data_IF_318600174353
#
_entry.id   IF_318600174353
#
_cell.length_a   1.000
_cell.length_b   1.000
_cell.length_c   1.000
_cell.angle_alpha   90.00
_cell.angle_beta   90.00
_cell.angle_gamma   90.00
#
_symmetry.space_group_name_H-M   'P 1'
#
loop_
_entity.id
_entity.type
_entity.pdbx_description
1 polymer ?
#
# COMPACT_ATOMS: atom_id res chain seq x y z
N UNK A 1 -19.45 -13.28 -4.66
CA UNK A 1 -19.70 -12.59 -6.12
C UNK A 1 -18.16 -11.79 -6.40
N UNK A 2 -18.19 -10.71 -6.38
CA UNK A 2 -17.34 -9.80 -6.40
C UNK A 2 -15.88 -9.75 -5.65
N UNK A 3 -15.56 -10.88 -5.09
CA UNK A 3 -14.04 -10.83 -4.63
C UNK A 3 -13.52 -11.96 -5.43
N UNK A 4 -14.92 -12.75 -6.07
CA UNK A 4 -14.17 -13.48 -7.41
C UNK A 4 -14.04 -12.76 -8.79
N UNK A 5 -14.52 -12.27 -9.35
CA UNK A 5 -14.27 -11.17 -9.97
C UNK A 5 -12.57 -10.16 -10.16
N UNK A 6 -12.46 -9.77 -8.56
CA UNK A 6 -11.28 -9.80 -8.23
C UNK A 6 -9.67 -10.82 -7.95
N UNK A 7 -10.17 -11.58 -8.65
CA UNK A 7 -8.99 -12.34 -9.11
C UNK A 7 -8.48 -12.20 -10.07
N UNK A 8 -9.28 -11.51 -10.88
CA UNK A 8 -9.21 -11.49 -12.55
C UNK A 8 -7.62 -10.56 -12.75
N UNK A 9 -6.81 -9.59 -12.09
CA UNK A 9 -6.17 -9.92 -11.83
C UNK A 9 -4.50 -10.46 -11.70
N UNK A 10 -5.06 -11.36 -10.77
CA UNK A 10 -3.66 -12.47 -11.07
C UNK A 10 -4.23 -13.76 -11.85
N UNK A 11 -5.86 -13.60 -12.83
CA UNK A 11 -5.60 -14.87 -13.17
C UNK A 11 -5.13 -14.73 -14.80
N UNK A 12 -5.76 -13.42 -15.17
CA UNK A 12 -5.57 -12.56 -16.21
C UNK A 12 -7.09 -12.52 -17.05
N UNK A 13 -7.66 -13.45 -16.79
CA UNK A 13 -9.51 -13.72 -17.35
C UNK A 13 -9.92 -14.33 -16.17
N UNK A 14 -11.18 -13.68 -15.86
CA UNK A 14 -12.08 -14.87 -15.06
C UNK A 14 -13.49 -14.60 -16.33
N UNK A 15 -14.00 -15.90 -16.12
CA UNK A 15 -15.42 -16.40 -16.63
C UNK A 15 -16.58 -17.24 -15.70
N UNK A 16 -17.52 -16.19 -15.68
CA UNK A 16 -18.81 -16.33 -15.19
C UNK A 16 -20.05 -17.20 -15.86
N UNK A 17 -20.28 -18.48 -15.19
CA UNK A 17 -21.41 -19.09 -16.12
C UNK A 17 -22.99 -18.20 -15.34
N UNK A 18 -23.98 -17.78 -16.02
CA UNK A 18 -25.32 -17.30 -15.71
C UNK A 18 -26.25 -18.52 -15.50
N UNK A 19 -26.58 -18.50 -13.76
CA UNK A 19 -27.74 -19.17 -14.03
C UNK A 19 -29.17 -18.54 -13.45
N UNK A 20 -30.19 -18.34 -14.24
CA UNK A 20 -31.36 -17.27 -14.16
C UNK A 20 -31.61 -17.83 -12.89
N UNK A 21 -32.18 -17.44 -12.12
CA UNK A 21 -33.02 -17.78 -10.94
C UNK A 21 -34.26 -16.75 -10.94
N UNK A 22 -35.72 -17.54 -10.66
CA UNK A 22 -36.51 -16.55 -10.73
C UNK A 22 -37.07 -16.02 -9.39
N UNK A 23 -37.29 -15.15 -9.13
CA UNK A 23 -37.59 -14.15 -8.47
C UNK A 23 -38.63 -13.32 -8.06
N UNK A 24 -39.99 -13.66 -7.95
CA UNK A 24 -40.96 -12.74 -8.61
C UNK A 24 -41.03 -12.07 -9.25
N UNK A 25 -41.18 -12.87 -10.76
CA UNK A 25 -41.22 -12.98 -11.96
C UNK A 25 -40.52 -12.28 -12.61
N UNK A 26 -39.55 -11.81 -12.08
CA UNK A 26 -37.87 -11.16 -12.67
C UNK A 26 -37.15 -12.05 -12.55
N UNK A 27 -36.10 -12.94 -13.64
CA UNK A 27 -35.23 -13.76 -14.03
C UNK A 27 -34.00 -12.88 -13.41
N UNK A 28 -33.67 -13.32 -12.29
CA UNK A 28 -32.37 -12.73 -12.20
C UNK A 28 -31.08 -13.55 -12.38
N UNK A 29 -29.93 -13.02 -12.57
CA UNK A 29 -28.67 -13.91 -12.87
C UNK A 29 -27.88 -14.07 -11.76
N UNK A 30 -27.34 -15.59 -11.73
CA UNK A 30 -26.58 -16.15 -10.42
C UNK A 30 -25.56 -16.37 -10.99
N UNK A 31 -24.28 -15.88 -10.30
CA UNK A 31 -23.15 -16.37 -11.46
C UNK A 31 -22.28 -17.27 -10.02
N UNK A 32 -21.47 -18.34 -11.20
CA UNK A 32 -20.42 -18.93 -10.97
C UNK A 32 -19.69 -19.15 -11.80
N UNK A 33 -18.67 -18.89 -11.08
CA UNK A 33 -17.26 -19.20 -11.03
C UNK A 33 -16.73 -20.09 -12.35
N UNK A 34 -16.32 -19.76 -13.36
CA UNK A 34 -15.67 -21.77 -13.99
C UNK A 34 -14.76 -21.64 -14.74
N UNK A 35 -13.49 -22.35 -14.51
CA UNK A 35 -12.33 -22.81 -14.65
C UNK A 35 -12.14 -21.63 -16.11
N UNK A 36 -11.12 -20.76 -16.23
CA UNK A 36 -11.32 -20.16 -16.84
C UNK A 36 -10.21 -21.20 -18.47
N UNK A 37 -9.62 -21.66 -18.05
CA UNK A 37 -8.58 -22.65 -18.49
C UNK A 37 -9.20 -23.38 -19.39
N UNK A 38 -10.92 -23.56 -19.86
CA UNK A 38 -11.49 -24.60 -20.37
C UNK A 38 -12.59 -23.29 -21.31
N UNK A 39 -12.10 -22.25 -21.35
CA UNK A 39 -12.38 -21.43 -22.72
C UNK A 39 -11.32 -20.60 -23.51
N UNK A 40 -11.45 -19.89 -24.54
CA UNK A 40 -10.53 -19.36 -25.35
C UNK A 40 -11.83 -18.14 -25.93
N UNK A 41 -11.12 -16.71 -26.40
CA UNK A 41 -11.06 -16.10 -26.59
C UNK A 41 -10.81 -15.70 -28.19
N UNK A 42 -11.80 -15.97 -29.36
CA UNK A 42 -11.71 -16.04 -30.71
C UNK A 42 -12.31 -15.22 -31.25
N UNK A 43 -11.43 -13.66 -31.99
CA UNK A 43 -12.17 -12.58 -32.65
C UNK A 43 -13.55 -12.27 -31.51
N UNK A 44 -13.14 -11.83 -30.26
CA UNK A 44 -13.49 -10.90 -29.00
C UNK A 44 -15.05 -11.68 -28.97
N UNK A 45 -15.06 -13.32 -29.79
CA UNK A 45 -15.83 -14.08 -28.90
C UNK A 45 -15.79 -15.14 -27.40
N UNK A 46 -16.12 -15.29 -26.57
CA UNK A 46 -15.78 -16.48 -25.61
C UNK A 46 -16.31 -17.55 -26.16
N UNK A 47 -15.71 -18.40 -26.01
CA UNK A 47 -15.68 -20.41 -26.38
C UNK A 47 -15.48 -21.26 -25.55
N UNK A 48 -16.87 -22.21 -25.59
CA UNK A 48 -16.38 -23.03 -24.54
C UNK A 48 -15.20 -23.99 -25.42
N UNK A 49 -14.06 -24.53 -25.07
CA UNK A 49 -12.79 -25.38 -25.48
C UNK A 49 -12.43 -26.12 -24.26
N UNK A 50 -12.89 -27.18 -23.52
CA UNK A 50 -12.37 -28.09 -22.37
C UNK A 50 -11.32 -29.27 -23.16
N UNK A 51 -11.53 -29.40 -24.11
CA UNK A 51 -10.49 -30.51 -24.74
C UNK A 51 -10.54 -30.09 -26.18
N UNK A 52 -9.63 -28.77 -25.82
CA UNK A 52 -9.22 -27.62 -27.31
C UNK A 52 -9.74 -27.67 -28.66
N UNK A 53 -11.07 -28.34 -28.50
CA UNK A 53 -12.36 -28.17 -29.51
C UNK A 53 -13.03 -27.11 -29.00
N UNK A 54 -13.06 -25.48 -29.71
CA UNK A 54 -13.98 -24.53 -29.61
C UNK A 54 -15.00 -24.48 -29.93
N UNK A 55 -16.12 -24.43 -28.75
CA UNK A 55 -17.82 -24.24 -28.85
C UNK A 55 -18.59 -23.18 -29.25
N UNK A 56 -19.54 -23.25 -29.47
CA UNK A 56 -19.89 -21.64 -29.02
C UNK A 56 -21.00 -21.73 -28.00
N UNK A 57 -21.18 -20.64 -27.07
CA UNK A 57 -21.34 -20.60 -26.19
C UNK A 57 -23.18 -19.85 -26.16
N UNK A 58 -24.14 -20.41 -25.62
CA UNK A 58 -25.18 -19.88 -25.78
C UNK A 58 -25.63 -18.58 -25.23
N UNK A 59 -26.73 -17.59 -26.35
CA UNK A 59 -26.62 -16.14 -25.46
C UNK A 59 -27.02 -16.23 -23.76
N UNK A 60 -26.62 -15.22 -23.48
CA UNK A 60 -26.96 -14.67 -21.89
C UNK A 60 -26.04 -16.24 -20.54
N UNK A 61 -25.42 -16.88 -21.15
CA UNK A 61 -25.04 -18.64 -20.70
C UNK A 61 -23.84 -18.17 -19.98
N UNK A 62 -23.07 -17.12 -20.21
CA UNK A 62 -21.61 -16.44 -19.71
C UNK A 62 -21.42 -14.92 -19.69
N UNK A 63 -20.45 -15.14 -19.05
CA UNK A 63 -19.60 -13.35 -18.95
C UNK A 63 -18.45 -13.76 -18.83
N UNK A 64 -17.73 -13.22 -19.15
CA UNK A 64 -16.02 -12.75 -19.33
C UNK A 64 -15.46 -11.64 -18.77
N UNK A 65 -14.48 -11.43 -18.38
CA UNK A 65 -13.75 -10.11 -17.86
C UNK A 65 -12.21 -10.48 -18.25
N UNK A 66 -11.38 -9.48 -18.90
CA UNK A 66 -10.27 -9.81 -19.01
C UNK A 66 -9.17 -8.89 -18.63
N UNK A 67 -7.72 -8.54 -18.11
CA UNK A 67 -7.07 -7.73 -17.42
C UNK A 67 -6.47 -7.60 -18.31
N UNK A 68 -5.81 -6.47 -18.74
CA UNK A 68 -4.94 -6.47 -19.82
C UNK A 68 -4.72 -6.73 -21.01
N UNK A 69 -5.94 -6.82 -21.76
CA UNK A 69 -6.22 -8.33 -23.09
C UNK A 69 -5.24 -6.86 -24.11
N UNK A 70 -4.21 -7.78 -24.93
CA UNK A 70 -3.87 -7.15 -25.78
C UNK A 70 -4.10 -8.48 -27.25
N UNK A 71 -3.74 -7.75 -28.22
CA UNK A 71 -4.38 -8.45 -29.38
C UNK A 71 -3.29 -9.52 -30.05
N UNK A 72 -2.17 -10.05 -29.01
CA UNK A 72 -1.48 -11.02 -29.58
C UNK A 72 -2.08 -12.17 -28.05
N UNK A 73 -2.83 -11.31 -27.25
CA UNK A 73 -3.06 -12.05 -25.89
C UNK A 73 -4.63 -11.77 -25.23
N UNK A 74 -5.26 -12.31 -26.04
CA UNK A 74 -6.95 -12.05 -26.12
C UNK A 74 -7.38 -12.30 -24.73
N UNK A 75 -6.80 -13.26 -23.81
CA UNK A 75 -6.96 -13.79 -22.60
C UNK A 75 -6.30 -13.50 -21.95
N UNK A 76 -5.76 -11.85 -21.77
CA UNK A 76 -5.19 -10.77 -20.72
C UNK A 76 -3.77 -11.32 -20.26
N UNK A 77 -3.01 -10.23 -19.84
CA UNK A 77 -2.39 -10.42 -19.34
C UNK A 77 -1.95 -11.11 -17.52
N UNK A 78 -1.82 -12.21 -17.46
CA UNK A 78 -2.04 -12.52 -15.99
C UNK A 78 -0.61 -12.00 -15.28
N UNK A 79 -1.15 -11.36 -13.85
CA UNK A 79 0.11 -11.06 -12.63
C UNK A 79 0.96 -12.41 -12.41
N UNK A 80 0.48 -13.74 -12.39
CA UNK A 80 0.59 -14.70 -12.02
C UNK A 80 1.52 -15.05 -12.79
N UNK A 81 1.70 -14.85 -14.13
CA UNK A 81 3.05 -15.17 -15.04
C UNK A 81 4.44 -14.24 -14.35
N UNK A 82 4.38 -12.89 -13.84
CA UNK A 82 5.21 -12.54 -13.32
C UNK A 82 5.51 -12.39 -11.78
N UNK A 83 4.70 -13.30 -11.43
CA UNK A 83 5.30 -13.70 -9.96
C UNK A 83 5.56 -14.93 -10.07
N UNK A 84 5.86 -15.94 -11.36
CA UNK A 84 5.94 -17.23 -11.54
C UNK A 84 7.74 -17.39 -10.69
N UNK A 85 8.88 -16.68 -11.12
CA UNK A 85 9.75 -16.43 -10.86
C UNK A 85 10.06 -16.18 -9.54
N UNK A 86 9.66 -15.02 -9.07
CA UNK A 86 9.56 -14.60 -7.64
C UNK A 86 9.32 -15.43 -6.67
N UNK A 87 8.40 -16.04 -6.89
CA UNK A 87 7.54 -17.48 -5.70
C UNK A 87 8.30 -18.24 -5.77
N UNK A 88 8.82 -19.31 -6.99
CA UNK A 88 9.71 -20.19 -7.17
C UNK A 88 11.13 -19.94 -6.41
N UNK A 89 11.49 -18.87 -6.70
CA UNK A 89 12.69 -18.81 -6.26
C UNK A 89 12.75 -18.14 -4.21
N UNK A 90 11.85 -17.50 -4.20
CA UNK A 90 11.78 -17.61 -2.69
C UNK A 90 11.56 -18.72 -2.23
N UNK A 91 10.56 -19.80 -2.53
CA UNK A 91 9.97 -21.07 -1.82
C UNK A 91 11.25 -21.93 -1.99
N UNK A 92 12.10 -22.36 -2.92
CA UNK A 92 13.51 -22.84 -3.25
C UNK A 92 14.17 -22.34 -1.91
N UNK A 93 14.73 -20.97 -2.28
CA UNK A 93 15.37 -20.55 -1.13
C UNK A 93 15.13 -21.00 0.22
N UNK A 94 14.00 -20.96 0.89
CA UNK A 94 13.24 -21.15 2.31
C UNK A 94 13.95 -22.94 2.09
N UNK A 95 13.59 -23.21 1.63
CA UNK A 95 13.72 -25.10 1.24
C UNK A 95 15.38 -25.38 1.56
N UNK A 96 16.11 -24.29 0.60
CA UNK A 96 17.37 -24.55 0.55
C UNK A 96 17.92 -24.16 2.37
N UNK A 97 17.34 -22.67 2.69
CA UNK A 97 17.57 -22.37 4.31
C UNK A 97 17.57 -23.70 5.22
N UNK A 98 16.17 -24.26 5.40
CA UNK A 98 15.36 -25.42 6.35
C UNK A 98 17.10 -26.30 6.09
N UNK A 99 17.18 -26.68 4.94
CA UNK A 99 18.05 -27.86 4.71
C UNK A 99 19.28 -27.36 4.96
N UNK A 100 20.25 -26.35 5.34
CA UNK A 100 20.85 -25.53 6.02
C UNK A 100 21.21 -25.30 7.35
N UNK A 101 19.82 -24.98 8.15
CA UNK A 101 19.88 -25.05 9.44
C UNK A 101 19.94 -26.70 9.49
N UNK A 102 19.25 -27.59 9.12
CA UNK A 102 19.59 -29.23 9.81
C UNK A 102 21.10 -29.72 9.74
N UNK A 103 21.41 -29.01 8.54
CA UNK A 103 23.20 -29.35 8.66
C UNK A 103 24.24 -28.50 9.49
N UNK A 104 23.36 -27.21 9.82
CA UNK A 104 24.47 -26.74 10.83
C UNK A 104 24.22 -27.16 11.69
N UNK A 105 22.98 -27.57 12.37
CA UNK A 105 22.42 -27.95 13.49
C UNK A 105 22.94 -29.41 13.76
N UNK A 106 23.76 -29.99 13.34
CA UNK A 106 24.02 -31.45 13.08
C UNK A 106 25.63 -31.55 12.61
N UNK A 107 26.45 -31.46 12.96
CA UNK A 107 28.11 -30.96 12.55
C UNK A 107 28.43 -32.56 12.14
N UNK A 108 29.32 -32.35 10.99
CA UNK A 108 30.01 -33.47 10.83
C UNK A 108 31.13 -33.41 11.31
N UNK A 109 30.68 -35.12 12.49
CA UNK A 109 31.82 -35.59 12.78
C UNK A 109 32.26 -36.23 12.20
N UNK A 110 33.93 -36.41 11.80
CA UNK A 110 35.04 -37.19 10.97
C UNK A 110 36.04 -37.93 12.43
N UNK A 111 35.86 -39.18 12.56
CA UNK A 111 36.71 -39.93 13.36
C UNK A 111 38.03 -40.72 12.38
N UNK A 112 38.76 -40.68 12.92
CA UNK A 112 40.15 -41.11 12.03
C UNK A 112 40.59 -42.08 13.22
N UNK A 113 40.68 -43.70 13.00
CA UNK A 113 41.15 -44.64 14.07
C UNK A 113 42.10 -45.79 12.83
N UNK A 114 43.15 -46.19 13.80
CA UNK A 114 43.78 -47.33 13.47
C UNK A 114 43.11 -48.75 14.06
N UNK A 115 42.19 -48.43 15.06
CA UNK A 115 41.24 -48.98 15.65
C UNK A 115 39.78 -49.92 15.03
N UNK A 116 38.86 -50.49 15.69
CA UNK A 116 37.72 -50.84 15.12
C UNK A 116 36.66 -49.91 15.22
N UNK A 117 36.43 -49.68 13.90
CA UNK A 117 35.74 -48.82 13.24
C UNK A 117 34.09 -48.69 13.94
N UNK A 118 33.57 -49.76 14.26
CA UNK A 118 31.82 -49.77 14.80
C UNK A 118 32.19 -49.54 15.88
N UNK A 119 33.37 -49.49 16.31
CA UNK A 119 33.38 -49.63 17.98
C UNK A 119 33.57 -47.82 18.24
N UNK A 120 34.43 -47.26 17.39
CA UNK A 120 34.11 -45.50 17.18
C UNK A 120 33.32 -45.09 16.42
N UNK A 121 32.64 -45.47 15.99
CA UNK A 121 31.41 -45.10 15.67
C UNK A 121 30.07 -44.93 16.70
N UNK A 122 29.91 -45.89 17.20
CA UNK A 122 28.92 -46.14 18.58
C UNK A 122 29.65 -44.89 19.55
N UNK A 123 31.13 -44.97 19.78
CA UNK A 123 31.93 -43.67 20.80
C UNK A 123 31.42 -42.42 19.91
N UNK A 124 31.35 -42.25 18.73
CA UNK A 124 31.48 -40.67 18.10
C UNK A 124 30.16 -40.21 18.14
N UNK A 125 28.48 -41.56 17.94
CA UNK A 125 27.16 -40.97 18.35
C UNK A 125 27.29 -40.90 19.41
N UNK A 126 27.68 -41.23 20.60
CA UNK A 126 26.89 -41.11 22.36
C UNK A 126 27.73 -39.86 22.17
N UNK A 127 29.03 -39.48 21.60
CA UNK A 127 29.66 -38.10 21.93
C UNK A 127 28.65 -37.18 21.54
N UNK A 128 28.31 -37.59 19.95
CA UNK A 128 27.19 -36.55 19.73
C UNK A 128 25.84 -36.07 20.37
N UNK A 129 25.80 -37.53 20.94
CA UNK A 129 24.43 -37.34 22.24
C UNK A 129 24.82 -36.80 23.59
N UNK A 130 26.13 -36.58 24.12
CA UNK A 130 26.50 -36.02 25.38
C UNK A 130 27.49 -35.38 25.35
N UNK A 131 27.93 -34.19 26.52
CA UNK A 131 28.33 -33.50 26.43
C UNK A 131 30.11 -33.69 26.91
N UNK A 132 30.60 -34.68 27.29
CA UNK A 132 31.86 -35.49 26.93
C UNK A 132 31.91 -36.65 26.45
N UNK A 133 33.58 -36.70 26.48
CA UNK A 133 34.00 -37.59 25.11
C UNK A 133 35.60 -38.42 25.59
N UNK A 134 35.80 -39.72 25.50
CA UNK A 134 36.95 -39.77 25.90
C UNK A 134 37.61 -40.82 25.05
N UNK A 135 38.42 -40.70 24.33
CA UNK A 135 39.24 -41.30 22.99
C UNK A 135 40.55 -41.83 23.18
N UNK A 136 41.27 -42.76 22.79
CA UNK A 136 42.39 -43.05 22.18
C UNK A 136 43.61 -42.33 22.38
N UNK A 137 44.43 -42.02 22.59
CA UNK A 137 45.22 -41.14 22.15
C UNK A 137 45.89 -41.05 20.89
N UNK A 138 45.56 -42.37 20.19
CA UNK A 138 45.82 -42.39 18.86
C UNK A 138 44.83 -41.56 17.57
N UNK A 139 43.70 -41.73 18.15
CA UNK A 139 42.60 -41.61 17.53
C UNK A 139 42.51 -39.63 17.20
N UNK A 140 42.13 -39.36 16.44
CA UNK A 140 41.96 -38.11 15.73
C UNK A 140 40.16 -37.83 15.30
N UNK A 141 39.09 -36.90 16.35
CA UNK A 141 38.12 -36.55 16.15
C UNK A 141 38.09 -35.16 15.61
N UNK A 142 37.79 -34.76 14.31
CA UNK A 142 37.36 -33.39 13.54
C UNK A 142 35.88 -33.18 13.51
N UNK A 143 35.39 -31.90 13.95
CA UNK A 143 34.08 -31.04 13.80
C UNK A 143 33.87 -30.68 12.29
N UNK A 144 33.35 -30.91 11.56
CA UNK A 144 33.50 -30.13 10.45
C UNK A 144 32.24 -29.06 10.67
N UNK A 145 31.94 -28.25 11.25
CA UNK A 145 31.53 -26.54 11.02
C UNK A 145 31.47 -26.15 9.92
N UNK A 146 30.40 -26.26 8.92
CA UNK A 146 30.25 -25.64 8.07
C UNK A 146 30.34 -24.19 8.20
N UNK A 147 31.39 -23.23 7.40
CA UNK A 147 31.42 -21.56 7.70
C UNK A 147 29.94 -20.91 7.19
N UNK A 148 29.27 -20.25 8.00
CA UNK A 148 28.10 -19.56 7.67
C UNK A 148 28.99 -18.35 6.30
N UNK A 149 28.76 -18.73 5.41
CA UNK A 149 29.37 -18.19 3.80
C UNK A 149 28.26 -17.95 3.26
N UNK A 150 27.07 -17.26 3.27
CA UNK A 150 26.02 -17.00 2.53
C UNK A 150 24.96 -16.20 3.41
N UNK A 151 24.44 -15.05 2.43
CA UNK A 151 23.49 -13.84 3.18
C UNK A 151 22.22 -14.73 2.52
N UNK A 152 21.50 -15.57 2.99
CA UNK A 152 20.42 -16.57 2.37
C UNK A 152 19.55 -15.28 2.67
N UNK A 153 19.31 -14.30 3.26
CA UNK A 153 18.32 -13.33 4.05
C UNK A 153 18.38 -12.66 2.18
N UNK A 154 19.46 -11.94 1.59
CA UNK A 154 19.40 -11.21 0.57
C UNK A 154 18.74 -11.92 -0.96
N UNK A 155 18.58 -12.94 -0.80
CA UNK A 155 17.58 -13.34 -2.06
C UNK A 155 16.11 -13.72 -1.77
N UNK A 156 15.47 -13.86 -0.33
CA UNK A 156 14.63 -13.95 0.00
C UNK A 156 13.67 -12.66 0.45
N UNK A 157 14.62 -11.88 0.17
CA UNK A 157 14.11 -9.86 0.52
C UNK A 157 14.16 -9.61 -0.88
N UNK A 158 14.87 -10.26 -1.36
CA UNK A 158 14.89 -9.40 -3.32
C UNK A 158 13.46 -10.08 -3.65
N UNK A 159 13.46 -11.13 -3.98
CA UNK A 159 12.04 -11.89 -3.87
C UNK A 159 11.34 -11.96 -3.45
N UNK A 160 10.94 -11.18 -1.77
CA UNK A 160 9.71 -10.07 -1.43
C UNK A 160 9.73 -8.89 -2.27
N UNK A 161 10.88 -8.16 -2.30
CA UNK A 161 10.66 -7.18 -3.23
C UNK A 161 10.28 -7.13 -4.51
N UNK A 162 10.31 -7.78 -5.33
CA UNK A 162 9.95 -8.18 -6.30
C UNK A 162 8.34 -8.29 -6.25
N UNK A 163 8.03 -9.36 -5.26
CA UNK A 163 6.29 -9.95 -5.05
C UNK A 163 5.49 -8.27 -4.85
N UNK A 164 5.99 -7.71 -4.03
CA UNK A 164 5.24 -6.14 -3.44
C UNK A 164 5.41 -5.73 -4.66
N UNK A 165 6.55 -4.98 -5.90
CA UNK A 165 6.59 -4.39 -6.60
C UNK A 165 5.36 -4.60 -7.72
N UNK A 166 5.22 -6.12 -7.98
CA UNK A 166 4.24 -6.62 -8.80
C UNK A 166 2.35 -6.25 -7.89
N UNK A 167 2.55 -6.94 -6.89
CA UNK A 167 1.28 -6.54 -6.57
C UNK A 167 0.62 -5.18 -6.11
N UNK A 168 1.52 -4.67 -5.06
CA UNK A 168 1.49 -2.92 -4.77
C UNK A 168 1.93 -2.12 -5.92
N UNK A 169 2.30 -2.17 -6.82
CA UNK A 169 2.80 -1.59 -8.30
C UNK A 169 4.04 -0.76 -6.91
N UNK A 170 5.11 -0.88 -6.70
CA UNK A 170 6.29 0.04 -5.74
C UNK A 170 6.05 -0.92 -4.44
N UNK A 171 7.67 0.16 -3.89
CA UNK A 171 8.43 -0.81 -2.70
C UNK A 171 8.66 0.85 -1.76
N UNK A 172 7.72 0.57 -0.89
CA UNK A 172 8.16 1.83 0.39
C UNK A 172 9.19 1.82 1.10
N UNK A 173 9.27 0.33 1.35
CA UNK A 173 10.36 -0.10 2.28
C UNK A 173 11.94 -0.43 2.23
N UNK A 174 12.33 -0.41 0.28
CA UNK A 174 13.31 -0.24 -0.19
C UNK A 174 13.80 1.33 -0.45
N UNK A 175 12.88 2.37 -0.86
CA UNK A 175 13.39 3.28 -1.46
C UNK A 175 13.03 4.57 -0.82
N UNK A 176 12.54 4.15 0.95
CA UNK A 176 12.21 5.47 1.52
C UNK A 176 13.50 5.43 1.97
N UNK A 177 15.08 6.29 1.70
CA UNK A 177 16.13 6.79 2.64
C UNK A 177 16.00 8.09 2.90
N UNK A 178 15.08 9.12 2.22
CA UNK A 178 14.95 10.50 2.96
C UNK A 178 13.34 10.67 1.88
N UNK A 179 12.52 11.47 2.55
CA UNK A 179 11.22 12.35 2.60
C UNK A 179 10.06 11.17 2.70
N UNK A 180 10.03 10.70 3.65
CA UNK A 180 8.92 9.59 3.42
C UNK A 180 7.53 10.28 3.43
N UNK A 181 7.02 11.13 3.67
CA UNK A 181 5.76 11.82 2.99
C UNK A 181 5.30 12.08 1.90
N UNK A 182 6.60 12.50 1.00
CA UNK A 182 6.25 12.32 -0.24
C UNK A 182 6.61 11.19 -1.44
N UNK A 183 6.90 10.29 -0.22
CA UNK A 183 6.95 8.95 -1.02
C UNK A 183 5.44 8.11 -0.72
N UNK A 184 4.99 8.76 0.30
CA UNK A 184 3.84 8.00 1.21
C UNK A 184 2.22 8.20 0.01
N UNK A 185 2.77 9.79 -0.48
CA UNK A 185 1.58 10.25 -1.44
C UNK A 185 1.71 9.14 -2.79
N UNK A 186 2.63 9.36 -3.37
CA UNK A 186 2.95 9.01 -4.80
C UNK A 186 2.57 7.28 -4.43
N UNK A 187 3.10 6.69 -3.30
CA UNK A 187 2.24 5.11 -3.14
C UNK A 187 0.63 4.93 -3.24
N UNK A 188 0.57 5.92 -2.60
CA UNK A 188 -0.89 6.30 -2.62
C UNK A 188 -1.85 6.52 -3.84
N UNK A 189 -1.33 7.50 -4.61
CA UNK A 189 -1.36 7.42 -5.84
C UNK A 189 -1.51 6.00 -6.63
N UNK A 190 -0.07 5.51 -6.76
CA UNK A 190 -0.57 4.17 -7.88
C UNK A 190 -1.44 3.14 -7.06
N UNK A 191 -1.81 3.05 -5.63
CA UNK A 191 -3.04 2.06 -5.05
C UNK A 191 -4.41 2.73 -5.35
N UNK A 192 -4.12 3.89 -5.55
CA UNK A 192 -5.11 4.42 -5.89
C UNK A 192 -5.90 4.30 -7.60
N UNK A 193 -4.72 3.88 -8.28
CA UNK A 193 -5.00 3.67 -10.07
C UNK A 193 -4.92 2.25 -10.03
N UNK A 194 -4.79 1.37 -8.91
CA UNK A 194 -4.86 -0.06 -8.89
C UNK A 194 -6.24 -0.50 -8.69
N UNK A 195 -6.72 0.37 -7.62
CA UNK A 195 -8.54 0.39 -7.08
C UNK A 195 -9.29 0.56 -8.58
N UNK A 196 -9.16 1.58 -9.21
CA UNK A 196 -9.41 2.34 -10.60
C UNK A 196 -9.66 1.09 -11.13
N UNK A 197 -8.55 0.49 -11.73
CA UNK A 197 -8.79 -0.43 -12.33
C UNK A 197 -9.34 -1.49 -12.00
N UNK A 198 -9.29 -2.23 -10.47
CA UNK A 198 -10.02 -3.21 -10.37
C UNK A 198 -11.55 -2.50 -10.26
N UNK A 199 -12.35 -1.59 -10.11
CA UNK A 199 -13.52 -1.28 -10.25
C UNK A 199 -13.74 -1.20 -11.60
N UNK A 200 -13.19 -0.43 -11.93
CA UNK A 200 -13.60 -0.78 -13.57
C UNK A 200 -13.56 -1.97 -14.32
N UNK A 201 -13.31 -2.87 -13.86
CA UNK A 201 -13.04 -4.19 -14.47
C UNK A 201 -14.30 -5.01 -13.71
N UNK A 202 -14.33 -4.84 -12.76
CA UNK A 202 -15.72 -5.21 -11.96
C UNK A 202 -16.87 -4.59 -12.39
N UNK A 203 -17.20 -3.19 -12.62
CA UNK A 203 -18.54 -2.30 -13.00
C UNK A 203 -18.96 -2.61 -14.75
N UNK A 204 -17.70 -3.01 -15.55
CA UNK A 204 -17.87 -3.68 -16.88
C UNK A 204 -18.64 -4.94 -17.10
N UNK A 205 -18.32 -5.93 -16.37
CA UNK A 205 -18.96 -6.85 -15.93
C UNK A 205 -20.32 -6.92 -15.53
N UNK A 206 -20.14 -6.60 -14.29
CA UNK A 206 -21.82 -6.19 -13.61
C UNK A 206 -23.05 -5.36 -14.63
N UNK A 207 -21.91 -4.48 -15.39
CA UNK A 207 -22.82 -3.25 -16.52
C UNK A 207 -23.78 -4.79 -17.57
N UNK A 208 -22.46 -5.44 -18.00
CA UNK A 208 -23.00 -6.40 -19.04
C UNK A 208 -24.37 -7.67 -18.40
N UNK A 209 -23.80 -7.96 -16.98
CA UNK A 209 -24.72 -8.98 -16.15
C UNK A 209 -26.19 -8.16 -16.11
N UNK A 210 -26.64 -6.88 -15.93
CA UNK A 210 -27.33 -5.79 -15.87
C UNK A 210 -28.12 -5.65 -17.39
N UNK A 211 -27.28 -5.95 -18.70
CA UNK A 211 -27.56 -5.55 -19.81
C UNK A 211 -28.28 -6.80 -19.90
N UNK A 212 -28.16 -8.28 -19.94
CA UNK A 212 -28.48 -9.79 -20.12
C UNK A 212 -29.81 -9.96 -18.87
N UNK A 213 -29.94 -8.80 -18.05
CA UNK A 213 -30.78 -9.08 -17.07
C UNK A 213 -32.21 -8.43 -18.06
N UNK A 214 -31.65 -6.88 -18.27
CA UNK A 214 -32.84 -6.41 -18.94
C UNK A 214 -33.43 -7.00 -20.22
N UNK A 215 -32.36 -7.63 -20.98
CA UNK A 215 -32.74 -7.68 -22.22
C UNK A 215 -33.49 -9.23 -22.09
N UNK A 216 -33.43 -10.02 -21.53
CA UNK A 216 -34.29 -11.40 -20.74
C UNK A 216 -35.67 -11.15 -20.13
N UNK A 217 -35.77 -10.15 -19.21
CA UNK A 217 -36.92 -9.59 -18.74
C UNK A 217 -37.45 -8.51 -19.57
N UNK A 218 -37.52 -7.87 -20.69
CA UNK A 218 -37.43 -7.16 -21.74
C UNK A 218 -37.94 -5.75 -21.19
N UNK A 219 -37.62 -5.65 -19.96
CA UNK A 219 -37.37 -3.99 -18.93
C UNK A 219 -36.99 -2.77 -19.71
N UNK A 220 -38.25 -1.97 -19.88
CA UNK A 220 -37.72 -0.58 -20.74
C UNK A 220 -36.95 0.54 -20.13
N UNK A 221 -36.87 0.47 -18.61
CA UNK A 221 -36.49 1.59 -18.16
C UNK A 221 -34.58 1.44 -18.32
N UNK A 222 -34.07 2.84 -18.29
CA UNK A 222 -32.76 2.61 -18.06
C UNK A 222 -32.25 2.60 -16.60
N UNK A 223 -31.29 1.09 -16.48
CA UNK A 223 -30.81 0.52 -15.28
C UNK A 223 -29.34 1.55 -15.64
N UNK A 224 -28.90 2.44 -14.47
CA UNK A 224 -27.32 2.03 -14.25
C UNK A 224 -26.93 1.93 -13.07
N UNK A 225 -25.43 1.01 -13.21
CA UNK A 225 -24.64 0.82 -11.90
C UNK A 225 -22.92 1.89 -12.01
N UNK A 226 -23.36 1.88 -10.76
CA UNK A 226 -22.11 2.53 -10.03
C UNK A 226 -21.66 2.06 -8.54
N UNK A 227 -20.28 2.08 -8.87
CA UNK A 227 -19.60 1.26 -7.47
C UNK A 227 -19.24 2.96 -6.99
N UNK A 228 -19.30 2.78 -5.53
CA UNK A 228 -19.35 3.92 -4.91
C UNK A 228 -18.53 3.64 -3.11
N UNK A 229 -17.37 4.20 -3.29
CA UNK A 229 -16.75 4.21 -1.74
C UNK A 229 -17.90 4.72 -0.84
N UNK A 230 -18.40 4.01 0.72
CA UNK A 230 -19.06 4.35 1.14
C UNK A 230 -18.54 5.13 1.98
N UNK A 231 -17.41 5.19 2.07
CA UNK A 231 -16.88 6.11 3.65
C UNK A 231 -15.69 7.06 3.09
N UNK A 232 -16.00 7.32 1.49
CA UNK A 232 -14.90 8.66 0.84
C UNK A 232 -15.48 9.76 1.46
N UNK A 233 -14.97 10.54 2.01
CA UNK A 233 -15.45 12.28 1.95
C UNK A 233 -15.82 12.73 0.69
N UNK A 234 -15.30 12.73 -0.38
CA UNK A 234 -15.29 13.24 -1.90
C UNK A 234 -14.76 14.25 -1.49
N UNK A 235 -13.80 14.79 -1.18
CA UNK A 235 -12.66 16.23 -0.52
C UNK A 235 -12.65 17.28 -2.17
N UNK A 236 -11.96 16.10 -3.13
CA UNK A 236 -12.15 16.60 -4.21
C UNK A 236 -12.93 17.18 -5.47
N UNK A 237 -14.42 16.47 -5.21
CA UNK A 237 -15.82 16.90 -5.31
C UNK A 237 -16.23 18.31 -4.52
N UNK A 238 -16.35 18.06 -3.17
CA UNK A 238 -16.65 19.48 -2.99
C UNK A 238 -15.74 20.63 -2.47
N UNK A 239 -14.35 20.66 -2.96
CA UNK A 239 -13.53 21.51 -3.29
C UNK A 239 -14.09 21.71 -4.80
N UNK A 240 -14.38 21.30 -5.75
CA UNK A 240 -14.75 21.59 -7.17
C UNK A 240 -16.21 22.37 -6.80
N UNK A 241 -17.19 21.71 -6.19
CA UNK A 241 -18.65 22.44 -6.00
C UNK A 241 -18.74 23.87 -5.50
N UNK A 242 -17.47 23.87 -3.91
CA UNK A 242 -16.94 25.04 -3.82
C UNK A 242 -16.91 25.98 -4.69
N UNK A 243 -15.51 25.87 -5.69
CA UNK A 243 -15.71 26.53 -6.70
C UNK A 243 -16.68 27.28 -7.34
N UNK A 244 -17.26 25.87 -8.05
CA UNK A 244 -18.51 26.26 -8.98
C UNK A 244 -19.43 27.19 -8.40
N UNK A 245 -19.63 27.24 -6.74
CA UNK A 245 -20.66 28.14 -6.33
C UNK A 245 -19.87 29.22 -5.95
N UNK A 246 -18.56 29.33 -5.65
CA UNK A 246 -17.39 31.28 -6.12
C UNK A 246 -17.96 31.50 -7.30
N UNK A 247 -17.97 31.07 -8.46
CA UNK A 247 -18.47 31.52 -9.67
C UNK A 247 -19.59 32.12 -9.87
N UNK A 248 -20.61 31.59 -8.83
CA UNK A 248 -21.88 31.90 -9.32
C UNK A 248 -22.62 30.78 -9.31
N UNK A 249 -22.68 29.86 -9.84
CA UNK A 249 -23.57 28.32 -10.30
C UNK A 249 -23.88 27.60 -9.11
N UNK A 250 -25.22 27.35 -8.85
CA UNK A 250 -25.62 26.34 -7.36
C UNK A 250 -26.03 24.92 -8.06
N UNK A 251 -24.98 24.25 -7.23
CA UNK A 251 -25.41 22.62 -7.64
C UNK A 251 -26.92 22.49 -7.57
N UNK A 252 -27.41 21.52 -7.97
CA UNK A 252 -29.36 20.67 -7.95
C UNK A 252 -28.80 20.06 -6.46
N UNK A 253 -30.14 20.22 -5.88
CA UNK A 253 -30.28 18.89 -5.00
C UNK A 253 -30.21 17.74 -5.34
N UNK A 254 -30.51 16.94 -6.79
CA UNK A 254 -30.59 15.58 -6.91
C UNK A 254 -28.87 15.41 -7.30
N UNK A 255 -28.36 16.19 -7.74
CA UNK A 255 -26.52 16.01 -7.80
C UNK A 255 -26.07 15.74 -6.74
N UNK A 256 -26.30 16.81 -5.39
CA UNK A 256 -25.57 16.46 -4.28
C UNK A 256 -25.91 14.95 -3.52
N UNK A 257 -27.18 14.80 -3.80
CA UNK A 257 -27.85 13.78 -3.12
C UNK A 257 -27.11 12.43 -3.74
N UNK A 258 -27.15 12.42 -5.14
CA UNK A 258 -26.34 11.50 -5.82
C UNK A 258 -25.07 11.58 -5.33
N UNK A 259 -24.13 12.39 -5.52
CA UNK A 259 -22.52 12.61 -5.70
C UNK A 259 -21.97 12.22 -3.80
N UNK A 260 -23.02 12.82 -3.27
CA UNK A 260 -22.35 12.43 -1.37
C UNK A 260 -23.19 11.47 -0.75
N UNK A 261 -24.31 11.10 -1.62
CA UNK A 261 -25.06 9.94 -1.17
C UNK A 261 -25.49 10.56 0.58
N UNK A 262 -26.00 11.58 0.71
CA UNK A 262 -26.29 12.55 1.89
C UNK A 262 -27.96 12.50 1.27
N UNK A 263 -28.79 12.59 2.26
CA UNK A 263 -30.41 13.45 2.18
C UNK A 263 -30.13 14.99 2.27
N UNK A 264 -30.13 15.91 1.69
CA UNK A 264 -30.26 17.17 2.20
C UNK A 264 -31.63 18.32 1.73
N UNK A 265 -31.60 18.73 2.84
CA UNK A 265 -32.82 19.47 2.70
C UNK A 265 -32.51 21.39 2.21
N UNK A 266 -33.07 21.68 1.97
CA UNK A 266 -33.21 23.00 1.01
C UNK A 266 -32.39 24.15 1.72
N UNK A 267 -31.92 24.61 1.35
CA UNK A 267 -30.87 25.69 2.46
C UNK A 267 -31.69 26.99 1.77
N UNK A 268 -32.35 27.28 3.47
CA UNK A 268 -33.15 28.84 3.57
C UNK A 268 -32.07 29.53 2.61
N UNK A 269 -32.19 30.40 1.67
CA UNK A 269 -31.16 31.69 2.12
C UNK A 269 -31.54 32.62 2.62
N UNK A 270 -30.71 32.82 3.75
CA UNK A 270 -30.31 33.97 4.66
C UNK A 270 -29.38 34.73 3.61
N UNK A 271 -29.75 36.20 3.53
CA UNK A 271 -28.74 37.34 2.82
C UNK A 271 -27.87 37.52 3.60
N UNK A 272 -26.23 37.02 3.17
CA UNK A 272 -25.08 37.27 4.03
C UNK A 272 -24.76 38.20 4.19
N UNK A 273 -25.19 39.04 5.35
CA UNK A 273 -25.36 40.60 6.02
C UNK A 273 -23.89 39.96 6.50
N UNK A 274 -23.12 40.62 6.41
CA UNK A 274 -21.62 40.96 7.31
C UNK A 274 -21.80 41.30 8.37
N UNK A 275 -22.06 40.24 9.28
CA UNK A 275 -22.14 40.31 10.94
C UNK A 275 -20.61 40.38 11.48
N UNK A 276 -20.03 41.09 11.62
CA UNK A 276 -18.85 41.12 12.71
C UNK A 276 -19.69 40.92 13.99
N UNK A 277 -19.86 39.38 14.18
CA UNK A 277 -19.40 39.38 15.78
C UNK A 277 -18.39 38.77 16.22
N UNK A 278 -17.55 38.96 16.94
CA UNK A 278 -16.63 38.85 17.93
C UNK A 278 -17.54 37.89 19.16
N UNK A 279 -16.61 36.85 18.96
CA UNK A 279 -17.05 35.91 20.29
C UNK A 279 -15.97 34.46 20.26
N UNK A 280 -15.14 34.18 21.34
CA UNK A 280 -14.40 33.39 21.87
C UNK A 280 -13.94 32.42 20.74
N UNK A 281 -12.63 32.38 20.77
CA UNK A 281 -11.83 31.44 19.80
C UNK A 281 -11.80 30.15 21.55
N UNK A 282 -12.55 28.81 20.45
CA UNK A 282 -12.38 27.61 21.89
C UNK A 282 -11.35 27.20 20.84
N UNK A 283 -10.29 27.31 21.20
CA UNK A 283 -8.72 26.45 20.53
C UNK A 283 -9.15 24.91 20.23
N UNK A 284 -9.38 24.54 18.38
CA UNK A 284 -9.08 23.34 17.82
C UNK A 284 -7.85 23.37 17.50
N UNK A 285 -7.03 22.98 18.08
CA UNK A 285 -5.72 22.47 16.78
C UNK A 285 -5.91 21.42 15.34
N UNK A 286 -5.78 21.76 14.89
CA UNK A 286 -5.67 21.48 13.51
C UNK A 286 -4.61 21.77 12.52
N UNK A 287 -3.94 20.43 12.56
CA UNK A 287 -2.65 20.44 11.83
C UNK A 287 -2.51 21.46 10.58
N UNK A 288 -1.77 22.29 10.56
CA UNK A 288 -1.96 23.32 9.36
C UNK A 288 -1.14 22.39 7.84
N UNK A 289 -1.65 22.17 6.96
CA UNK A 289 -0.91 21.61 5.86
C UNK A 289 0.18 22.75 5.46
N UNK A 290 1.59 22.11 5.35
CA UNK A 290 2.85 22.82 4.37
C UNK A 290 2.17 23.52 3.28
N UNK A 291 1.85 24.96 3.33
CA UNK A 291 1.89 25.31 1.61
C UNK A 291 2.68 24.67 0.29
N UNK A 292 2.29 24.93 -0.50
CA UNK A 292 2.81 23.99 -1.75
C UNK A 292 3.45 25.08 -2.74
N UNK A 293 3.71 26.86 -2.11
CA UNK A 293 4.29 27.28 -3.57
C UNK A 293 5.13 28.27 -2.26
N UNK A 294 6.27 28.78 -2.35
CA UNK A 294 7.37 29.43 -1.58
C UNK A 294 6.77 31.23 -1.26
N UNK A 295 5.94 31.59 -2.61
CA UNK A 295 5.03 32.83 -2.09
C UNK A 295 4.04 32.52 -0.54
N UNK A 296 2.99 31.44 -0.51
CA UNK A 296 2.20 31.30 0.17
C UNK A 296 3.09 31.35 1.70
N UNK A 297 4.77 30.88 1.44
CA UNK A 297 5.19 30.71 2.86
C UNK A 297 4.84 32.27 3.46
N UNK A 298 5.48 33.26 3.21
CA UNK A 298 5.84 34.31 3.21
C UNK A 298 4.75 35.41 4.09
N UNK A 299 3.46 35.04 3.44
CA UNK A 299 2.27 35.84 4.03
C UNK A 299 1.88 34.63 5.10
N UNK A 300 2.09 33.81 5.40
CA UNK A 300 2.38 33.16 6.33
C UNK A 300 2.78 33.44 8.02
N UNK A 301 3.74 34.10 7.54
CA UNK A 301 4.65 34.29 8.67
C UNK A 301 4.09 35.77 9.34
N UNK A 302 3.04 35.99 10.39
CA UNK A 302 2.78 36.93 10.87
C UNK A 302 3.94 36.90 11.93
N UNK A 303 5.39 38.02 11.74
CA UNK A 303 6.02 38.46 12.20
C UNK A 303 5.48 39.37 13.27
N UNK A 304 4.67 39.62 13.54
CA UNK A 304 4.00 40.42 14.35
C UNK A 304 2.95 39.98 15.69
N UNK A 305 4.35 39.50 16.67
CA UNK A 305 3.74 38.84 18.16
C UNK A 305 4.16 37.30 18.58
N UNK A 306 5.27 36.85 18.51
CA UNK A 306 5.82 35.78 19.57
C UNK A 306 6.95 36.61 20.55
N UNK A 307 6.66 36.90 21.58
CA UNK A 307 7.11 37.68 22.33
C UNK A 307 8.43 37.32 22.07
N UNK A 308 9.72 38.26 22.12
CA UNK A 308 10.83 38.38 21.72
C UNK A 308 12.26 37.61 22.81
N UNK A 309 11.15 37.40 24.29
CA UNK A 309 11.81 37.25 25.43
C UNK A 309 12.06 35.75 25.68
N UNK A 310 10.94 34.76 25.09
CA UNK A 310 11.08 33.62 25.34
C UNK A 310 12.20 33.17 23.99
N UNK A 311 12.39 33.45 22.71
CA UNK A 311 13.46 32.39 21.94
C UNK A 311 14.60 33.03 22.14
N UNK A 312 15.06 34.47 22.80
CA UNK A 312 16.21 35.11 23.43
C UNK A 312 16.62 33.69 24.39
N UNK A 313 15.87 33.76 25.26
CA UNK A 313 15.80 32.62 26.45
C UNK A 313 16.63 30.85 25.54
N UNK A 314 15.77 30.72 24.68
CA UNK A 314 16.01 29.11 24.39
C UNK A 314 17.41 29.55 23.48
N UNK A 315 17.64 30.16 23.09
CA UNK A 315 18.98 30.66 21.98
C UNK A 315 20.51 30.48 23.28
N UNK A 316 20.09 31.11 23.85
CA UNK A 316 21.28 31.65 25.11
C UNK A 316 21.67 30.18 25.93
N UNK A 317 20.35 29.79 26.22
CA UNK A 317 20.46 28.12 26.48
C UNK A 317 21.14 27.06 25.90
N UNK A 318 20.51 27.17 24.29
CA UNK A 318 21.73 26.20 23.77
C UNK A 318 22.77 26.98 23.33
N UNK A 319 22.98 28.25 22.73
CA UNK A 319 24.76 28.63 22.77
C UNK A 319 25.38 28.29 23.87
N UNK A 320 24.95 27.77 24.83
CA UNK A 320 26.03 27.05 26.03
C UNK A 320 26.19 25.65 26.18
N UNK A 321 24.83 24.84 25.43
CA UNK A 321 25.71 23.52 25.15
C UNK A 321 26.70 22.97 24.16
N UNK A 322 27.05 22.26 24.60
CA UNK A 322 28.30 21.81 23.44
C UNK A 322 27.82 20.28 22.67
N UNK A 323 26.71 19.68 23.48
CA UNK A 323 26.10 18.74 22.95
C UNK A 323 24.92 18.58 23.09
N UNK A 324 24.43 17.86 21.74
CA UNK A 324 22.64 17.75 21.76
C UNK A 324 21.92 17.05 22.68
N UNK A 325 22.69 15.78 23.85
CA UNK A 325 22.05 15.27 25.15
C UNK A 325 22.20 16.66 26.20
N UNK A 326 23.30 17.81 26.49
CA UNK A 326 23.59 18.44 27.25
C UNK A 326 22.22 20.33 27.04
N UNK A 327 21.93 19.97 25.36
CA UNK A 327 20.88 21.47 25.57
C UNK A 327 19.40 20.73 25.88
N UNK A 328 19.07 19.59 25.83
CA UNK A 328 17.70 18.68 26.49
C UNK A 328 17.80 18.91 27.70
N UNK A 329 18.95 18.12 28.22
CA UNK A 329 18.68 18.42 29.84
C UNK A 329 18.92 19.93 30.40
N UNK A 330 19.49 21.16 29.76
CA UNK A 330 19.15 22.13 30.03
C UNK A 330 17.96 23.00 29.85
N UNK A 331 17.16 22.97 28.64
CA UNK A 331 15.80 22.99 28.63
C UNK A 331 15.01 22.55 29.45
N UNK A 332 15.09 20.99 29.62
CA UNK A 332 14.61 20.48 31.39
C UNK A 332 14.12 20.71 31.83
N UNK A 333 15.64 21.37 32.63
CA UNK A 333 15.72 22.00 33.76
C UNK A 333 14.90 23.37 34.01
N UNK A 334 14.72 24.30 32.90
CA UNK A 334 14.66 25.70 32.23
C UNK A 334 13.20 25.55 32.94
N UNK A 335 12.55 24.74 31.80
CA UNK A 335 11.17 24.03 31.82
C UNK A 335 10.63 22.98 32.70
N UNK A 336 10.74 22.71 33.62
CA UNK A 336 10.29 21.12 34.38
C UNK A 336 8.55 21.11 34.68
N UNK A 337 7.76 21.57 34.04
CA UNK A 337 6.29 21.82 33.67
C UNK A 337 5.31 21.60 32.35
N UNK A 338 6.45 21.46 31.08
CA UNK A 338 5.93 21.74 29.51
C UNK A 338 6.46 19.69 29.31
N UNK A 339 5.18 19.45 29.06
CA UNK A 339 5.03 17.68 28.32
C UNK A 339 6.35 18.13 27.37
N UNK A 340 7.13 17.02 27.51
CA UNK A 340 8.53 16.87 26.59
C UNK A 340 8.35 16.71 24.96
N UNK A 341 6.74 16.17 24.97
CA UNK A 341 6.43 16.10 23.76
C UNK A 341 5.72 17.61 22.84
N UNK A 342 5.30 18.48 23.47
CA UNK A 342 5.39 20.10 23.74
C UNK A 342 6.75 20.41 23.18
N UNK A 343 7.52 20.63 23.61
CA UNK A 343 8.78 21.11 23.23
C UNK A 343 9.40 20.48 22.20
N UNK A 344 9.20 19.41 22.14
CA UNK A 344 10.02 18.86 20.52
C UNK A 344 8.88 19.14 19.48
N UNK A 345 8.08 18.84 19.44
CA UNK A 345 7.24 19.78 18.44
C UNK A 345 7.38 21.02 18.25
N UNK A 346 7.96 22.16 19.35
CA UNK A 346 8.16 23.52 18.95
C UNK A 346 9.62 23.49 18.76
N UNK A 347 10.89 22.67 19.10
CA UNK A 347 11.84 22.77 18.46
C UNK A 347 12.10 22.31 17.03
N UNK A 348 10.95 20.99 16.48
CA UNK A 348 11.04 20.61 15.18
C UNK A 348 10.77 21.81 14.44
N UNK A 349 9.43 22.60 14.77
CA UNK A 349 9.22 23.84 14.39
C UNK A 349 10.06 24.89 14.22
N UNK A 350 10.78 25.04 15.18
CA UNK A 350 12.16 26.29 15.27
C UNK A 350 13.15 25.45 14.26
N UNK A 351 13.66 24.16 14.44
CA UNK A 351 14.83 24.22 13.90
C UNK A 351 14.46 23.92 12.09
N UNK A 352 12.88 23.48 11.34
CA UNK A 352 12.74 23.69 10.06
C UNK A 352 12.42 25.40 9.54
N UNK A 353 12.09 26.23 10.82
CA UNK A 353 12.19 27.74 10.11
C UNK A 353 13.48 28.18 10.26
N UNK A 354 14.60 27.86 11.27
CA UNK A 354 15.69 28.26 11.06
C UNK A 354 16.67 27.64 9.50
N UNK A 355 16.06 26.68 8.86
CA UNK A 355 16.71 25.83 7.83
C UNK A 355 16.43 26.47 6.69
N UNK A 356 15.05 26.68 6.95
CA UNK A 356 14.10 27.93 5.99
C UNK A 356 15.58 29.56 5.80
N UNK A 357 15.89 30.25 6.90
CA UNK A 357 16.48 31.44 6.91
C UNK A 357 17.23 31.13 6.56
N UNK A 358 18.11 30.05 7.01
CA UNK A 358 19.53 30.12 6.29
C UNK A 358 20.06 29.26 4.60
N UNK A 359 18.92 28.93 4.50
CA UNK A 359 18.77 28.62 2.71
C UNK A 359 18.48 30.29 2.17
N UNK A 360 17.85 30.83 2.81
CA UNK A 360 17.04 32.36 2.00
C UNK A 360 18.33 33.25 2.29
N UNK A 361 19.15 33.30 3.65
CA UNK A 361 20.40 34.12 3.43
C UNK A 361 21.70 33.49 2.62
N UNK A 362 21.95 32.10 2.17
CA UNK A 362 22.99 31.32 1.05
C UNK A 362 22.06 32.04 -0.27
N UNK A 363 20.65 32.06 -0.52
CA UNK A 363 20.14 32.79 -1.77
C UNK A 363 20.15 33.92 -1.96
N UNK A 364 20.63 34.91 -1.03
CA UNK A 364 20.85 36.31 -0.93
C UNK A 364 22.34 36.45 -1.06
N UNK A 365 22.82 35.89 -0.22
CA UNK A 365 24.38 36.40 -0.93
C UNK A 365 25.03 36.03 -2.16
N UNK A 366 24.06 34.69 -2.73
CA UNK A 366 24.59 34.51 -4.38
C UNK A 366 24.08 35.16 -5.38
N UNK A 367 23.44 35.96 -5.09
CA UNK A 367 22.86 37.13 -5.67
C UNK A 367 23.66 38.69 -5.61
N UNK A 368 24.07 38.71 -4.46
CA UNK A 368 25.80 39.72 -4.13
C UNK A 368 26.48 39.71 -5.07
N UNK A 369 26.88 38.77 -5.41
CA UNK A 369 28.37 38.28 -6.23
C UNK A 369 28.06 38.24 -7.41
#
# INVERSE_FOLDING_TARGET
>A
MLRKILDTPIQGCSVFEINWVDNLGILRPDLIERDYRQFLIIQNELKYAPHGVAQDIPPYKALYSTYEDKHNRPMGTPLADALFWPVKFKNASLGFWVKFLEKYGSPWAIGKTEGDKDQMADELYAMLGGDSAVIDIEDEITVHQIQRSGDFDKLTEYCDNQIRQIILGGNLTSEVKGGSFAAANVHNDIREDIAMTDENLTLELIKEAVRFTKEINHLSSEVTVTLKDKDDPNIQLSERDKRISEMGWTPTKEYIESTYNIKVNAASKAPVANALKTSKKLFVFGAQKPADTLEGAIDSINLKKIELTFQKQIIDILDRANTFEEAIEALQEAYPKTELQELQELMESAMINAEILARVEVEDESEEE
#
